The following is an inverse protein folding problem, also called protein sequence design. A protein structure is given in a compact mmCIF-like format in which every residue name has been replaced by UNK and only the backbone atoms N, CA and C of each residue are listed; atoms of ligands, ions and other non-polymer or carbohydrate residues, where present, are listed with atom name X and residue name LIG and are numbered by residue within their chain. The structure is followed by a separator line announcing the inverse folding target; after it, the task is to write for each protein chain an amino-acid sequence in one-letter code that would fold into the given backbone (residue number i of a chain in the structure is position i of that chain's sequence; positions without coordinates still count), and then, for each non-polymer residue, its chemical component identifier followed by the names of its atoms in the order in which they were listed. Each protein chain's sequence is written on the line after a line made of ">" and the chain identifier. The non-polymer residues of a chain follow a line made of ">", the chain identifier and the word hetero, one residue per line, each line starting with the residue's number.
data_IF_431932563048
#
_entry.id   IF_431932563048
#
_cell.length_a   1.000
_cell.length_b   1.000
_cell.length_c   1.000
_cell.angle_alpha   90.00
_cell.angle_beta   90.00
_cell.angle_gamma   90.00
#
_symmetry.space_group_name_H-M   'P 1'
#
loop_
_entity.id
_entity.type
_entity.pdbx_description
1 polymer ?
#
# COMPACT_ATOMS: atom_id res chain seq x y z
N UNK A 1 -55.58 -37.30 66.58
CA UNK A 1 -55.50 -37.14 64.89
C UNK A 1 -54.89 -36.30 64.33
N UNK A 2 -54.09 -36.24 64.02
CA UNK A 2 -53.12 -35.18 63.30
C UNK A 2 -52.99 -35.18 62.31
N UNK A 3 -53.88 -34.53 61.06
CA UNK A 3 -53.56 -34.61 59.46
C UNK A 3 -52.44 -33.87 59.40
N UNK A 4 -51.40 -34.83 58.04
CA UNK A 4 -49.83 -34.14 57.80
C UNK A 4 -50.43 -33.75 56.66
N UNK A 5 -50.52 -32.29 56.22
CA UNK A 5 -50.51 -31.37 55.05
C UNK A 5 -48.89 -31.79 54.25
N UNK A 6 -49.50 -32.28 53.14
CA UNK A 6 -48.59 -32.19 52.13
C UNK A 6 -48.17 -30.76 51.48
N UNK A 7 -47.26 -30.42 51.56
CA UNK A 7 -46.97 -29.03 51.26
C UNK A 7 -46.12 -29.38 49.68
N UNK A 8 -46.91 -29.53 48.85
CA UNK A 8 -46.46 -29.38 47.30
C UNK A 8 -45.85 -28.00 46.39
N UNK A 9 -44.42 -28.27 46.62
CA UNK A 9 -43.63 -27.11 46.79
C UNK A 9 -43.44 -27.07 44.58
N UNK A 10 -43.82 -26.34 43.67
CA UNK A 10 -44.18 -26.40 42.19
C UNK A 10 -42.26 -25.43 42.32
N UNK A 11 -41.55 -25.95 41.26
CA UNK A 11 -40.13 -25.31 41.20
C UNK A 11 -40.34 -25.34 39.19
N UNK A 12 -40.58 -23.63 39.34
CA UNK A 12 -40.01 -23.62 37.60
C UNK A 12 -39.11 -23.80 37.53
N UNK A 13 -38.21 -24.58 36.59
CA UNK A 13 -37.19 -24.50 35.88
C UNK A 13 -36.99 -24.51 33.80
N UNK A 14 -36.35 -23.91 33.62
CA UNK A 14 -35.89 -23.62 32.04
C UNK A 14 -35.32 -25.14 31.56
N UNK A 15 -35.73 -25.57 30.77
CA UNK A 15 -34.98 -26.71 29.73
C UNK A 15 -34.44 -25.93 28.60
N UNK A 16 -33.19 -25.87 28.68
CA UNK A 16 -32.54 -25.04 27.24
C UNK A 16 -33.10 -25.95 26.55
N UNK A 17 -33.17 -25.69 25.29
CA UNK A 17 -33.79 -26.25 23.88
C UNK A 17 -32.76 -26.07 22.92
N UNK A 18 -31.81 -26.83 22.78
CA UNK A 18 -30.70 -26.32 21.85
C UNK A 18 -31.19 -25.85 20.26
N UNK A 19 -31.27 -24.92 19.96
CA UNK A 19 -31.80 -24.12 18.36
C UNK A 19 -30.98 -25.28 17.40
N UNK A 20 -31.57 -25.26 16.15
CA UNK A 20 -30.86 -25.68 15.21
C UNK A 20 -30.39 -24.18 14.50
N UNK A 21 -29.07 -24.99 13.30
CA UNK A 21 -28.55 -24.07 12.53
C UNK A 21 -29.94 -24.18 11.84
N UNK A 22 -29.79 -23.13 10.69
CA UNK A 22 -30.43 -22.42 9.71
C UNK A 22 -30.04 -21.16 8.84
N UNK A 23 -29.33 -21.56 7.97
CA UNK A 23 -29.10 -20.71 6.91
C UNK A 23 -29.53 -19.89 6.57
N UNK A 24 -30.14 -18.32 6.00
CA UNK A 24 -30.45 -18.35 4.95
C UNK A 24 -29.48 -17.04 3.98
N UNK A 25 -29.68 -16.85 2.48
CA UNK A 25 -28.36 -16.69 2.15
C UNK A 25 -29.11 -15.64 1.08
N UNK A 26 -28.68 -13.97 0.74
CA UNK A 26 -29.57 -13.10 0.41
C UNK A 26 -28.34 -12.48 -0.96
N UNK A 27 -28.76 -11.99 -1.59
CA UNK A 27 -27.47 -11.26 -2.67
C UNK A 27 -28.56 -10.42 -3.69
N UNK A 28 -27.86 -8.62 -3.95
CA UNK A 28 -28.04 -8.35 -5.00
C UNK A 28 -26.85 -7.79 -5.42
N UNK A 29 -26.71 -8.41 -6.67
CA UNK A 29 -25.70 -8.35 -7.39
C UNK A 29 -25.85 -7.91 -8.68
N UNK A 30 -25.43 -7.01 -9.23
CA UNK A 30 -25.33 -6.11 -10.75
C UNK A 30 -23.95 -6.26 -11.71
N UNK A 31 -24.07 -7.56 -12.79
CA UNK A 31 -22.85 -7.54 -12.98
C UNK A 31 -23.14 -7.33 -14.58
N UNK A 32 -21.65 -5.96 -15.13
CA UNK A 32 -21.80 -5.79 -16.13
C UNK A 32 -21.29 -6.86 -17.61
N UNK A 33 -21.50 -7.23 -18.81
CA UNK A 33 -21.29 -8.49 -19.46
C UNK A 33 -20.12 -7.65 -20.10
N UNK A 34 -19.02 -9.41 -19.82
CA UNK A 34 -17.46 -9.16 -20.39
C UNK A 34 -16.68 -7.95 -19.56
N UNK A 35 -17.59 -7.84 -18.16
CA UNK A 35 -16.41 -7.26 -17.14
C UNK A 35 -16.63 -8.32 -15.99
N UNK A 36 -15.08 -8.07 -15.05
CA UNK A 36 -14.65 -8.48 -13.40
C UNK A 36 -15.47 -7.66 -12.90
N UNK A 37 -16.54 -8.17 -11.68
CA UNK A 37 -17.59 -7.46 -10.92
C UNK A 37 -17.26 -8.35 -10.00
N UNK A 38 -17.59 -7.63 -8.07
CA UNK A 38 -18.16 -8.05 -7.09
C UNK A 38 -19.29 -9.37 -7.14
N UNK A 39 -19.12 -9.88 -6.14
CA UNK A 39 -20.24 -10.52 -5.77
C UNK A 39 -20.04 -10.22 -4.06
N UNK A 40 -21.05 -9.71 -3.54
CA UNK A 40 -21.61 -9.43 -2.21
C UNK A 40 -22.79 -10.57 -1.87
N UNK A 41 -22.36 -11.23 -0.88
CA UNK A 41 -23.28 -12.17 -0.51
C UNK A 41 -23.48 -12.02 1.15
N UNK A 42 -25.21 -11.67 1.57
CA UNK A 42 -25.58 -12.05 3.28
C UNK A 42 -25.53 -13.28 3.21
N UNK A 43 -25.05 -13.48 4.55
CA UNK A 43 -25.09 -14.78 5.21
C UNK A 43 -25.90 -14.59 6.67
N UNK A 44 -27.04 -15.04 6.75
CA UNK A 44 -27.77 -15.43 7.87
C UNK A 44 -28.23 -16.79 8.65
N UNK A 45 -27.76 -16.71 9.90
CA UNK A 45 -28.12 -17.69 10.83
C UNK A 45 -29.87 -17.82 11.64
N UNK A 46 -30.75 -17.89 10.73
CA UNK A 46 -31.87 -17.95 11.29
C UNK A 46 -32.54 -18.80 12.29
N UNK A 47 -31.74 -19.71 12.37
CA UNK A 47 -31.54 -20.83 13.65
C UNK A 47 -31.43 -20.07 14.86
N UNK A 48 -31.94 -21.08 15.67
CA UNK A 48 -31.36 -20.92 17.13
C UNK A 48 -30.03 -21.24 17.97
N UNK A 49 -29.24 -21.73 16.76
CA UNK A 49 -28.36 -22.53 17.30
C UNK A 49 -26.90 -22.00 17.02
N UNK A 50 -26.25 -22.53 17.13
CA UNK A 50 -24.58 -21.39 16.93
C UNK A 50 -24.04 -22.24 15.62
N UNK A 51 -24.05 -22.11 14.83
CA UNK A 51 -23.13 -22.66 13.74
C UNK A 51 -21.34 -22.04 14.17
N UNK A 52 -20.61 -23.24 14.39
CA UNK A 52 -19.36 -23.06 14.28
C UNK A 52 -18.40 -23.50 12.67
N UNK A 53 -17.10 -22.62 12.75
CA UNK A 53 -16.41 -23.14 11.66
C UNK A 53 -16.90 -22.78 10.35
N UNK A 54 -18.18 -21.52 9.95
CA UNK A 54 -18.62 -22.05 8.65
C UNK A 54 -17.91 -21.09 7.52
N UNK A 55 -18.29 -22.02 6.57
CA UNK A 55 -17.53 -21.89 4.83
C UNK A 55 -18.48 -21.94 4.34
N UNK A 56 -18.06 -21.00 3.12
CA UNK A 56 -19.35 -20.48 2.40
C UNK A 56 -18.48 -20.54 1.10
N UNK A 57 -18.95 -21.62 0.31
CA UNK A 57 -18.30 -21.93 -1.64
C UNK A 57 -19.35 -21.36 -2.29
N UNK A 58 -18.99 -21.45 -3.20
CA UNK A 58 -19.74 -19.81 -4.47
C UNK A 58 -19.71 -21.19 -5.69
N UNK A 59 -20.65 -22.13 -6.15
CA UNK A 59 -20.79 -22.80 -7.00
C UNK A 59 -21.19 -21.80 -8.12
N UNK A 60 -20.31 -21.70 -8.96
CA UNK A 60 -20.90 -20.93 -10.71
C UNK A 60 -21.17 -21.96 -11.48
N UNK A 61 -21.89 -21.57 -12.70
CA UNK A 61 -22.26 -22.06 -13.84
C UNK A 61 -22.33 -21.16 -14.74
N UNK A 62 -22.49 -21.67 -15.92
CA UNK A 62 -22.13 -20.96 -17.29
C UNK A 62 -23.28 -19.52 -17.26
N UNK A 63 -23.29 -18.60 -17.44
CA UNK A 63 -21.97 -18.19 -18.76
C UNK A 63 -20.77 -17.44 -17.26
N UNK A 64 -21.34 -17.38 -16.30
CA UNK A 64 -20.22 -16.98 -15.36
C UNK A 64 -18.94 -18.10 -14.53
N UNK A 65 -17.77 -17.45 -15.29
CA UNK A 65 -16.80 -18.48 -14.26
C UNK A 65 -15.93 -17.47 -13.40
N UNK A 66 -15.93 -18.51 -12.51
CA UNK A 66 -15.20 -17.74 -11.11
C UNK A 66 -13.47 -16.91 -11.55
N UNK A 67 -13.07 -15.80 -11.65
CA UNK A 67 -11.74 -15.08 -11.74
C UNK A 67 -11.53 -15.05 -10.19
N UNK A 68 -11.70 -15.45 -9.11
CA UNK A 68 -11.11 -15.42 -7.77
C UNK A 68 -11.36 -16.82 -7.08
N UNK A 69 -10.93 -16.61 -5.91
CA UNK A 69 -11.57 -17.37 -4.80
C UNK A 69 -13.30 -18.07 -4.57
N UNK A 70 -13.11 -19.05 -5.00
CA UNK A 70 -14.82 -19.38 -4.60
C UNK A 70 -15.00 -20.43 -3.88
N UNK A 71 -14.68 -19.60 -2.40
CA UNK A 71 -14.77 -20.41 -0.79
C UNK A 71 -13.86 -19.29 -0.16
N UNK A 72 -14.68 -19.43 0.97
CA UNK A 72 -14.53 -18.36 2.21
C UNK A 72 -15.00 -19.09 3.12
N UNK A 73 -13.98 -18.61 4.29
CA UNK A 73 -14.15 -18.60 5.90
C UNK A 73 -14.78 -17.38 6.28
N UNK A 74 -16.13 -18.44 7.58
CA UNK A 74 -16.78 -16.86 7.70
C UNK A 74 -16.92 -16.97 8.84
N UNK A 75 -16.37 -17.75 9.65
CA UNK A 75 -16.01 -17.32 10.93
C UNK A 75 -17.56 -18.30 11.36
N UNK A 76 -17.75 -18.05 13.05
CA UNK A 76 -18.92 -18.68 13.62
C UNK A 76 -19.99 -18.00 12.88
N UNK A 77 -21.42 -18.55 13.42
CA UNK A 77 -22.44 -18.00 13.31
C UNK A 77 -23.26 -17.98 14.89
N UNK A 78 -23.58 -17.15 16.01
CA UNK A 78 -24.62 -17.21 16.81
C UNK A 78 -26.32 -17.43 15.73
N UNK A 79 -26.53 -17.94 17.38
CA UNK A 79 -28.26 -17.64 16.68
C UNK A 79 -28.86 -16.58 16.33
N UNK A 80 -29.32 -16.04 15.11
CA UNK A 80 -29.77 -14.88 14.51
C UNK A 80 -28.91 -13.86 14.21
N UNK A 81 -27.48 -14.75 14.09
CA UNK A 81 -26.43 -13.23 13.63
C UNK A 81 -26.48 -13.25 12.31
N UNK A 82 -25.95 -12.24 11.92
CA UNK A 82 -26.19 -11.74 9.81
C UNK A 82 -24.36 -11.73 9.92
N UNK A 83 -23.92 -12.18 8.74
CA UNK A 83 -22.42 -11.24 8.52
C UNK A 83 -22.77 -11.38 6.89
N UNK A 84 -22.00 -9.95 6.16
CA UNK A 84 -21.97 -9.60 5.28
C UNK A 84 -20.77 -10.37 5.09
N UNK A 85 -20.38 -10.42 3.33
CA UNK A 85 -19.25 -11.87 2.93
C UNK A 85 -18.62 -10.89 1.55
N UNK A 86 -17.39 -10.34 1.83
CA UNK A 86 -17.32 -9.76 0.81
C UNK A 86 -15.60 -9.77 0.37
N UNK A 87 -15.42 -10.59 -0.46
CA UNK A 87 -13.97 -11.11 -0.95
C UNK A 87 -12.64 -10.17 -1.65
N UNK A 88 -11.92 -9.44 -0.87
CA UNK A 88 -11.11 -8.51 -1.80
C UNK A 88 -9.72 -8.16 -0.63
N UNK A 89 -8.34 -8.32 -1.49
CA UNK A 89 -6.95 -8.07 -1.15
C UNK A 89 -6.89 -7.30 -2.50
N UNK A 90 -6.42 -5.96 -2.47
CA UNK A 90 -6.23 -5.03 -4.06
C UNK A 90 -4.84 -5.08 -3.51
N UNK A 91 -4.28 -4.61 -4.67
CA UNK A 91 -2.61 -4.82 -5.08
C UNK A 91 -2.60 -2.91 -5.74
N UNK A 92 -1.68 -2.17 -5.00
CA UNK A 92 -1.98 -1.04 -5.92
C UNK A 92 -0.47 -0.05 -6.21
N UNK A 93 -0.50 0.69 -7.09
CA UNK A 93 1.10 1.80 -6.96
C UNK A 93 0.83 2.64 -6.23
N UNK A 94 1.58 2.55 -5.05
CA UNK A 94 1.41 3.84 -4.09
C UNK A 94 2.23 4.69 -4.71
N UNK A 95 3.41 4.73 -5.26
CA UNK A 95 4.45 5.30 -6.05
C UNK A 95 5.26 4.80 -6.64
N UNK A 96 6.07 5.47 -7.92
CA UNK A 96 7.05 5.15 -8.84
C UNK A 96 8.26 6.20 -8.89
N UNK A 97 8.99 6.05 -9.21
CA UNK A 97 10.36 6.62 -9.72
C UNK A 97 10.07 7.38 -11.29
N UNK A 98 10.52 7.98 -11.69
CA UNK A 98 9.97 8.59 -13.37
C UNK A 98 10.84 7.13 -13.65
N UNK A 99 10.85 6.58 -15.14
CA UNK A 99 11.21 5.95 -15.99
C UNK A 99 11.88 5.88 -17.36
N UNK A 100 12.72 5.69 -18.11
CA UNK A 100 12.79 5.39 -19.26
C UNK A 100 13.81 4.28 -19.52
N UNK A 101 13.85 4.00 -20.89
CA UNK A 101 14.88 3.08 -21.22
C UNK A 101 15.97 2.54 -20.65
N UNK A 102 16.12 1.32 -19.67
CA UNK A 102 17.74 1.25 -19.20
C UNK A 102 17.80 1.93 -17.92
N UNK A 103 16.64 2.57 -17.67
CA UNK A 103 16.87 3.29 -16.31
C UNK A 103 16.72 2.26 -15.03
N UNK A 104 17.36 2.51 -13.88
CA UNK A 104 16.82 1.53 -12.66
C UNK A 104 16.17 2.96 -11.82
N UNK A 105 15.46 2.63 -10.98
CA UNK A 105 14.59 2.86 -10.42
C UNK A 105 13.36 2.27 -9.07
N UNK A 106 12.92 3.27 -7.88
CA UNK A 106 11.93 2.29 -7.10
C UNK A 106 10.23 2.60 -7.90
N UNK A 107 9.79 1.07 -7.27
CA UNK A 107 8.47 1.31 -7.14
C UNK A 107 7.80 0.34 -6.22
N UNK A 108 7.15 1.42 -5.56
CA UNK A 108 6.34 1.62 -4.10
C UNK A 108 4.85 0.58 -4.78
N UNK A 109 4.74 -0.56 -4.16
CA UNK A 109 3.43 -0.90 -3.95
C UNK A 109 2.34 -1.33 -2.99
N UNK A 110 1.50 -1.26 -2.63
CA UNK A 110 0.45 -1.41 -1.73
C UNK A 110 -0.19 -2.67 -1.84
N UNK A 111 -0.44 -3.14 -0.55
CA UNK A 111 -1.27 -3.97 -0.56
C UNK A 111 -2.48 -3.72 0.54
N UNK A 112 -3.60 -4.02 0.30
CA UNK A 112 -4.33 -3.59 1.25
C UNK A 112 -5.44 -4.73 1.37
N UNK A 113 -5.94 -4.90 2.78
CA UNK A 113 -6.89 -5.88 3.00
C UNK A 113 -8.41 -5.18 3.15
N UNK A 114 -8.85 -5.19 2.34
CA UNK A 114 -10.21 -4.71 2.37
C UNK A 114 -11.82 -5.46 3.00
N UNK A 115 -11.02 -6.76 3.48
CA UNK A 115 -11.86 -8.24 3.73
C UNK A 115 -12.06 -7.81 5.53
N UNK A 116 -13.00 -8.26 5.90
CA UNK A 116 -13.43 -8.45 7.31
C UNK A 116 -12.56 -9.56 7.87
N UNK A 117 -11.88 -10.08 7.90
CA UNK A 117 -10.84 -11.23 8.21
C UNK A 117 -9.47 -10.90 7.94
N UNK A 118 -8.61 -11.21 9.41
CA UNK A 118 -7.37 -10.92 9.22
C UNK A 118 -6.79 -11.77 8.04
N UNK A 119 -6.18 -10.79 7.11
CA UNK A 119 -5.21 -12.34 6.36
C UNK A 119 -3.24 -12.47 7.15
N UNK A 120 -3.13 -13.78 7.18
CA UNK A 120 -1.89 -14.03 7.38
C UNK A 120 -1.32 -14.49 6.50
N UNK A 121 0.13 -14.90 6.74
CA UNK A 121 1.40 -15.44 5.69
C UNK A 121 1.28 -14.72 4.51
N UNK A 122 0.99 -13.71 4.32
CA UNK A 122 0.83 -12.61 3.53
C UNK A 122 2.21 -12.41 2.72
N UNK A 123 2.35 -12.94 1.50
CA UNK A 123 3.32 -12.98 0.28
C UNK A 123 3.09 -11.86 -0.73
N UNK A 124 3.95 -11.06 -1.21
CA UNK A 124 4.28 -10.39 -2.35
C UNK A 124 5.12 -10.71 -3.15
N UNK A 125 4.92 -10.87 -4.28
CA UNK A 125 5.88 -11.13 -5.30
C UNK A 125 5.60 -10.07 -6.35
N UNK A 126 6.98 -9.68 -7.36
CA UNK A 126 6.68 -8.53 -8.07
C UNK A 126 7.54 -9.61 -9.42
N UNK A 127 7.41 -10.09 -10.21
CA UNK A 127 7.78 -11.07 -11.24
C UNK A 127 8.23 -10.23 -12.28
N UNK A 128 9.58 -11.01 -12.79
CA UNK A 128 10.12 -10.12 -13.44
C UNK A 128 9.41 -10.28 -14.78
N UNK A 129 9.58 -9.36 -15.86
CA UNK A 129 9.30 -9.85 -17.48
C UNK A 129 10.49 -8.95 -18.64
N UNK A 130 10.14 -9.89 -19.79
CA UNK A 130 10.66 -9.38 -20.69
C UNK A 130 10.95 -7.78 -20.69
N UNK A 131 10.27 -6.66 -20.15
CA UNK A 131 10.33 -5.40 -20.80
C UNK A 131 10.82 -4.77 -19.05
N UNK A 132 10.87 -5.59 -18.22
CA UNK A 132 11.98 -5.09 -16.61
C UNK A 132 12.56 -6.44 -16.33
N UNK A 133 13.24 -6.01 -14.92
CA UNK A 133 13.95 -7.20 -14.33
C UNK A 133 13.71 -6.30 -13.02
N UNK A 134 13.71 -7.54 -12.40
CA UNK A 134 13.86 -6.98 -10.92
C UNK A 134 15.45 -7.22 -10.04
N UNK A 135 15.98 -6.29 -9.53
CA UNK A 135 17.02 -5.90 -8.94
C UNK A 135 17.57 -5.61 -7.66
N UNK A 136 16.11 -5.68 -6.87
CA UNK A 136 16.32 -5.78 -5.33
C UNK A 136 15.84 -7.73 -5.02
N UNK A 137 15.42 -8.05 -3.75
CA UNK A 137 14.44 -8.81 -3.89
C UNK A 137 13.31 -8.67 -4.38
N UNK A 138 12.45 -9.77 -4.89
CA UNK A 138 11.53 -9.91 -5.86
C UNK A 138 10.46 -10.70 -5.17
N UNK A 139 10.50 -10.79 -3.98
CA UNK A 139 9.08 -11.78 -2.96
C UNK A 139 9.61 -10.81 -1.22
N UNK A 140 8.17 -10.55 -0.86
CA UNK A 140 8.30 -9.91 0.44
C UNK A 140 7.74 -10.69 1.35
N UNK A 141 7.68 -10.88 2.15
CA UNK A 141 7.06 -11.49 3.78
C UNK A 141 6.54 -10.70 4.66
N UNK A 142 5.29 -9.98 4.04
CA UNK A 142 4.46 -9.07 5.53
C UNK A 142 4.00 -9.75 6.19
N UNK A 143 4.15 -10.90 6.61
CA UNK A 143 3.58 -11.99 7.96
C UNK A 143 1.69 -11.69 7.67
N UNK A 144 1.98 -10.79 8.87
CA UNK A 144 0.20 -10.60 9.31
C UNK A 144 -0.42 -9.38 9.04
N UNK A 145 -1.38 -9.01 7.91
CA UNK A 145 -2.58 -7.60 7.57
C UNK A 145 -3.84 -7.76 7.88
N UNK A 146 -3.95 -7.28 8.90
CA UNK A 146 -5.16 -7.17 9.92
C UNK A 146 -5.84 -6.22 8.78
N UNK A 147 -7.45 -6.66 9.24
CA UNK A 147 -9.13 -6.09 8.67
C UNK A 147 -9.12 -4.84 8.28
N UNK A 148 -9.02 -3.71 7.86
CA UNK A 148 -9.01 -2.69 7.08
C UNK A 148 -7.01 -1.98 6.97
N UNK A 149 -6.51 -2.86 7.36
CA UNK A 149 -4.74 -2.57 7.07
C UNK A 149 -4.50 -2.74 5.76
N UNK A 150 -3.26 -1.81 5.51
CA UNK A 150 -2.37 -1.75 4.65
C UNK A 150 -0.86 -1.84 4.77
N UNK A 151 -0.56 -2.47 3.83
CA UNK A 151 1.21 -2.71 4.18
C UNK A 151 1.62 -2.25 2.51
N UNK A 152 3.37 -1.55 2.54
CA UNK A 152 3.49 -1.00 1.42
C UNK A 152 5.21 -1.94 1.46
N UNK A 153 5.16 -2.08 0.20
CA UNK A 153 6.76 -2.78 -0.13
C UNK A 153 7.41 -2.61 -1.14
N UNK A 154 8.92 -1.52 -0.76
CA UNK A 154 9.79 -1.24 -2.48
C UNK A 154 10.44 -2.17 -3.16
N UNK A 155 10.31 -1.97 -4.64
CA UNK A 155 11.04 -2.90 -5.15
C UNK A 155 11.82 -2.00 -6.42
N UNK A 156 12.90 -2.17 -6.60
CA UNK A 156 14.10 -1.54 -7.86
C UNK A 156 14.02 -2.70 -8.79
N UNK A 157 13.30 -1.72 -9.65
CA UNK A 157 13.60 -2.34 -11.11
C UNK A 157 14.48 -1.55 -11.99
N UNK A 158 14.53 -2.48 -12.89
CA UNK A 158 15.86 -1.97 -14.37
C UNK A 158 14.64 -2.16 -15.18
N UNK A 159 14.33 -1.26 -16.08
CA UNK A 159 13.62 -1.34 -17.33
C UNK A 159 14.75 -1.98 -18.23
N UNK A 160 13.81 -2.89 -19.68
CA UNK A 160 15.03 -2.75 -20.75
C UNK A 160 15.22 -1.88 -21.34
N UNK A 161 16.79 -2.12 -22.18
CA UNK A 161 17.26 -0.75 -22.48
C UNK A 161 16.13 -1.28 -24.37
N UNK A 162 15.73 -2.06 -24.70
CA UNK A 162 14.88 -2.03 -25.73
C UNK A 162 13.44 -1.93 -25.70
N UNK A 163 12.95 -1.38 -24.65
CA UNK A 163 11.72 -2.09 -24.48
C UNK A 163 10.73 -0.36 -25.11
N UNK A 164 9.62 -0.66 -25.93
CA UNK A 164 9.28 0.62 -26.60
C UNK A 164 7.56 1.27 -26.52
N UNK A 165 7.68 0.78 -24.67
CA UNK A 165 6.22 0.55 -24.66
C UNK A 165 6.01 2.18 -23.96
N UNK A 166 5.05 3.05 -23.60
CA UNK A 166 4.56 4.24 -23.11
C UNK A 166 4.16 3.46 -21.40
N UNK A 167 3.64 2.38 -20.94
CA UNK A 167 3.36 1.77 -19.79
C UNK A 167 3.74 0.65 -20.12
N UNK A 168 4.15 0.16 -18.88
CA UNK A 168 4.67 -1.22 -18.83
C UNK A 168 3.25 -1.58 -17.52
N UNK A 169 2.86 -2.67 -17.82
CA UNK A 169 2.30 -3.51 -16.56
C UNK A 169 3.21 -4.60 -15.48
N UNK A 170 3.04 -3.90 -14.84
CA UNK A 170 4.20 -4.57 -13.49
C UNK A 170 3.25 -5.63 -13.01
N UNK A 171 3.68 -6.70 -13.32
CA UNK A 171 3.23 -8.35 -12.92
C UNK A 171 3.46 -8.74 -11.04
N UNK A 172 2.44 -8.37 -10.51
CA UNK A 172 2.82 -8.86 -8.97
C UNK A 172 1.77 -10.02 -8.60
N UNK A 173 1.91 -10.74 -7.66
CA UNK A 173 1.45 -11.96 -7.44
C UNK A 173 1.90 -11.86 -5.48
N UNK A 174 -0.03 -12.05 -5.11
CA UNK A 174 0.02 -11.91 -3.60
C UNK A 174 -0.37 -13.84 -3.25
N UNK A 175 0.16 -14.21 -2.45
CA UNK A 175 -0.11 -15.21 -1.75
C UNK A 175 -0.67 -15.04 -0.34
N UNK A 176 -1.78 -15.62 0.64
CA UNK A 176 -1.81 -15.56 1.38
C UNK A 176 -2.64 -16.32 2.22
N UNK A 177 -3.28 -16.59 3.54
CA UNK A 177 -4.33 -17.33 4.05
C UNK A 177 -5.25 -16.46 4.84
N UNK A 178 -6.29 -16.89 5.13
CA UNK A 178 -7.37 -16.69 5.69
C UNK A 178 -7.14 -16.66 6.57
N UNK A 179 -7.67 -15.84 8.12
CA UNK A 179 -7.18 -15.92 9.15
C UNK A 179 -6.93 -16.81 10.38
N UNK A 180 -8.26 -17.67 10.18
CA UNK A 180 -8.31 -19.05 11.20
C UNK A 180 -8.56 -20.42 9.89
N UNK A 181 -7.97 -20.25 8.23
CA UNK A 181 -8.20 -20.99 7.60
C UNK A 181 -6.62 -21.97 7.05
N UNK A 182 -6.26 -22.46 6.96
CA UNK A 182 -5.37 -23.77 6.36
C UNK A 182 -5.28 -23.30 4.79
N UNK A 183 -6.43 -22.69 4.02
CA UNK A 183 -6.68 -22.69 2.75
C UNK A 183 -4.97 -21.39 2.32
N UNK A 184 -4.95 -22.04 0.96
CA UNK A 184 -3.95 -20.46 0.49
C UNK A 184 -4.29 -20.18 -0.13
N UNK A 185 -4.57 -18.97 -0.70
CA UNK A 185 -5.18 -18.31 -1.91
C UNK A 185 -3.90 -17.47 -2.94
N UNK A 186 -4.14 -17.39 -4.07
CA UNK A 186 -3.19 -16.64 -4.85
C UNK A 186 -3.76 -15.97 -5.95
N UNK A 187 -3.09 -13.93 -5.56
CA UNK A 187 -3.71 -13.39 -6.57
C UNK A 187 -2.63 -12.60 -7.58
N UNK A 188 -2.84 -13.35 -8.75
CA UNK A 188 -2.13 -12.54 -10.25
C UNK A 188 -2.73 -11.36 -10.15
N UNK A 189 -1.99 -10.24 -10.79
CA UNK A 189 -2.81 -8.87 -10.80
C UNK A 189 -1.25 -7.98 -11.49
N UNK A 190 -2.13 -7.13 -12.39
CA UNK A 190 -0.96 -5.66 -12.55
C UNK A 190 -0.90 -4.24 -12.15
N UNK A 191 0.11 -3.69 -11.51
CA UNK A 191 0.35 -2.30 -11.40
C UNK A 191 0.87 -1.36 -12.78
N UNK A 192 0.09 -0.52 -13.05
CA UNK A 192 0.97 0.12 -14.92
C UNK A 192 1.83 1.47 -14.52
N UNK A 193 2.92 0.92 -14.66
CA UNK A 193 3.95 2.65 -14.71
C UNK A 193 3.81 3.05 -15.99
N UNK A 194 4.41 4.24 -16.00
CA UNK A 194 4.91 5.26 -16.86
C UNK A 194 5.83 5.60 -17.63
N UNK A 195 6.41 5.36 -18.67
CA UNK A 195 7.75 4.77 -19.03
C UNK A 195 7.77 6.27 -20.36
N UNK A 196 8.61 7.48 -19.66
CA UNK A 196 8.92 8.24 -20.74
C UNK A 196 9.93 8.12 -21.85
N UNK A 197 9.99 8.79 -22.46
CA UNK A 197 11.01 9.30 -23.78
C UNK A 197 12.35 9.72 -23.04
N UNK A 198 13.39 9.38 -24.26
CA UNK A 198 14.69 9.59 -23.34
C UNK A 198 14.82 11.21 -23.09
N UNK A 199 13.98 12.00 -24.11
CA UNK A 199 13.96 13.49 -24.09
C UNK A 199 13.28 14.04 -22.55
N UNK A 200 11.85 13.82 -22.75
CA UNK A 200 11.31 14.20 -21.71
C UNK A 200 11.65 13.36 -20.49
N UNK A 201 12.85 12.70 -20.03
CA UNK A 201 12.92 11.96 -19.08
C UNK A 201 14.22 13.24 -18.72
N UNK A 202 14.97 13.36 -19.75
CA UNK A 202 15.57 14.64 -19.83
C UNK A 202 15.51 15.83 -19.21
N UNK A 203 14.40 16.14 -19.50
CA UNK A 203 13.96 17.59 -19.84
C UNK A 203 13.73 17.77 -18.20
N UNK A 204 12.74 16.13 -17.26
CA UNK A 204 12.15 16.48 -16.01
C UNK A 204 13.64 16.84 -15.28
N UNK A 205 14.57 16.39 -15.30
CA UNK A 205 15.91 16.01 -14.67
C UNK A 205 16.88 17.11 -15.26
N UNK A 206 16.76 17.97 -16.01
CA UNK A 206 17.31 19.20 -16.35
C UNK A 206 17.00 20.01 -15.29
N UNK A 207 17.09 19.91 -13.88
CA UNK A 207 17.07 20.91 -13.39
C UNK A 207 17.53 22.40 -13.65
N UNK A 208 16.85 23.18 -13.24
CA UNK A 208 16.99 24.43 -13.90
C UNK A 208 18.44 25.08 -13.75
N UNK A 209 19.37 24.81 -14.52
CA UNK A 209 20.97 25.58 -14.44
C UNK A 209 21.20 26.58 -14.06
N UNK A 210 20.21 27.54 -14.44
CA UNK A 210 19.97 29.18 -14.18
C UNK A 210 19.77 29.38 -13.05
N UNK A 211 19.00 28.72 -12.25
CA UNK A 211 18.55 29.15 -10.98
C UNK A 211 19.77 28.93 -9.78
N UNK A 212 20.34 27.85 -10.05
CA UNK A 212 22.12 27.64 -9.23
C UNK A 212 23.11 28.61 -9.45
N UNK A 213 23.35 29.00 -11.24
CA UNK A 213 24.03 30.42 -11.08
C UNK A 213 23.75 31.58 -11.01
N UNK A 214 22.32 32.02 -10.99
CA UNK A 214 21.93 33.09 -10.34
C UNK A 214 22.32 33.51 -8.78
N UNK A 215 21.94 32.26 -8.21
CA UNK A 215 22.47 32.28 -6.24
C UNK A 215 23.66 31.97 -6.66
N UNK A 216 24.44 31.46 -7.00
CA UNK A 216 26.19 31.46 -6.69
C UNK A 216 26.77 32.59 -7.34
N UNK A 217 26.47 33.73 -8.55
CA UNK A 217 26.41 34.96 -8.23
C UNK A 217 26.00 36.05 -7.72
N UNK A 218 24.56 35.98 -7.10
CA UNK A 218 24.15 37.00 -6.29
C UNK A 218 25.12 36.62 -4.65
N UNK A 219 25.74 35.16 -4.53
CA UNK A 219 26.73 35.38 -3.56
C UNK A 219 27.76 36.11 -3.60
N UNK A 220 28.25 35.62 -5.06
CA UNK A 220 29.88 36.37 -5.34
C UNK A 220 30.52 37.58 -5.41
N UNK A 221 28.99 38.38 -5.85
CA UNK A 221 28.89 40.09 -5.54
C UNK A 221 29.41 40.31 -3.85
N UNK A 222 28.42 40.41 -3.10
CA UNK A 222 28.67 40.92 -1.82
C UNK A 222 30.33 40.61 -1.04
N UNK A 223 30.74 39.29 -1.47
CA UNK A 223 32.15 38.62 -1.31
C UNK A 223 32.89 39.55 -1.96
N UNK A 224 32.99 39.76 -3.24
CA UNK A 224 34.30 40.47 -3.98
C UNK A 224 33.97 42.03 -3.51
N UNK A 225 33.07 42.69 -3.18
CA UNK A 225 32.90 43.98 -2.63
C UNK A 225 33.77 44.21 -1.32
N UNK A 226 33.06 43.20 -0.26
CA UNK A 226 33.64 43.06 1.26
C UNK A 226 35.64 43.10 0.74
N UNK A 227 35.67 41.95 -0.24
CA UNK A 227 37.18 42.20 -0.57
C UNK A 227 38.03 42.89 -1.03
N UNK A 228 37.02 44.23 -1.78
CA UNK A 228 37.65 45.40 -2.56
C UNK A 228 37.74 46.58 -1.26
N UNK A 229 36.38 46.82 -0.36
CA UNK A 229 36.33 47.29 0.76
C UNK A 229 37.60 46.80 1.48
N UNK A 230 38.24 45.67 1.97
CA UNK A 230 39.46 45.16 2.93
C UNK A 230 40.46 45.66 1.83
N UNK A 231 40.31 45.92 1.40
CA UNK A 231 42.00 46.09 -0.08
C UNK A 231 42.19 47.72 0.25
N UNK A 232 40.60 48.22 -0.10
CA UNK A 232 40.75 50.06 0.02
C UNK A 232 41.14 50.45 1.29
N UNK A 233 40.62 50.04 2.39
CA UNK A 233 40.84 49.91 3.79
C UNK A 233 42.67 49.79 4.43
N UNK A 234 43.30 48.43 4.01
CA UNK A 234 44.42 48.62 3.99
C UNK A 234 45.05 49.22 3.43
N UNK A 235 45.18 49.53 1.91
CA UNK A 235 45.59 50.85 1.14
C UNK A 235 45.34 52.39 1.99
N UNK A 236 44.29 52.10 2.67
CA UNK A 236 43.98 53.92 3.83
C UNK A 236 44.62 53.34 5.03
N UNK A 237 44.56 52.60 5.73
CA UNK A 237 45.89 52.18 6.84
C UNK A 237 47.20 52.55 6.09
N UNK A 238 47.53 52.20 5.08
CA UNK A 238 49.16 52.25 4.91
C UNK A 238 49.60 53.34 4.88
N UNK A 239 48.50 54.36 4.00
CA UNK A 239 49.01 55.76 3.62
C UNK A 239 48.81 56.64 4.82
N UNK A 240 47.87 56.56 5.15
CA UNK A 240 47.98 57.18 7.28
C UNK A 240 48.93 56.82 7.59
N UNK A 241 49.85 55.89 8.01
CA UNK A 241 50.84 55.32 8.94
C UNK A 241 52.58 55.98 8.09
N UNK A 242 52.32 55.91 6.55
CA UNK A 242 53.87 56.74 5.86
C UNK A 242 53.50 58.18 6.35
N UNK A 243 51.87 58.40 6.26
CA UNK A 243 51.61 60.17 6.11
C UNK A 243 52.17 60.30 8.28
N UNK A 244 51.68 59.74 9.16
CA UNK A 244 51.95 60.35 9.95
C UNK A 244 53.49 59.97 10.62
N UNK A 245 54.37 59.03 9.92
CA UNK A 245 55.51 58.64 9.67
C UNK A 245 56.59 60.16 9.52
N UNK A 246 56.36 60.61 7.87
CA UNK A 246 57.07 61.49 7.54
C UNK A 246 56.66 62.56 7.99
N UNK A 247 55.46 62.67 8.52
CA UNK A 247 55.14 63.90 9.51
C UNK A 247 55.61 64.17 10.96
N UNK A 248 56.49 63.06 11.30
CA UNK A 248 57.12 62.73 12.68
C UNK A 248 58.48 62.39 12.41
N UNK A 249 59.04 62.32 11.71
CA UNK A 249 60.63 62.27 11.26
C UNK A 249 61.30 63.43 10.31
N UNK A 250 59.91 63.97 9.79
CA UNK A 250 60.39 65.56 8.82
C UNK A 250 59.78 66.69 9.70
N UNK A 251 59.41 66.66 10.84
CA UNK A 251 58.92 67.85 11.26
C UNK A 251 60.24 68.39 12.26
N UNK A 252 61.15 68.78 11.82
CA UNK A 252 62.04 69.96 11.71
C UNK A 252 62.33 70.97 10.47
#
# INVERSE_FOLDING_TARGET
>A
MSVEIDTVKFLDFEIPVKGIVKFDVDSNNTLKLGRVGDINITITNEGGGDAKHVTVKLDLSDPFTPVRASEEYVGDFEGGERKDVTFNLTIALESADTFTRGSTGKVSIEVVNEGFIDAKFVKLTLEPTDDYSVTSINEFYIGNLDSDDVETEDFTIKIGDSVNKEIIPLKVKLQYKGGESDAEYMKEDTVNIKILSKEDYAAKFQGNKTSSMIIGVLIAIPVIFIALLVLWFIYKLFSLVTGYINRKLFSR
#
